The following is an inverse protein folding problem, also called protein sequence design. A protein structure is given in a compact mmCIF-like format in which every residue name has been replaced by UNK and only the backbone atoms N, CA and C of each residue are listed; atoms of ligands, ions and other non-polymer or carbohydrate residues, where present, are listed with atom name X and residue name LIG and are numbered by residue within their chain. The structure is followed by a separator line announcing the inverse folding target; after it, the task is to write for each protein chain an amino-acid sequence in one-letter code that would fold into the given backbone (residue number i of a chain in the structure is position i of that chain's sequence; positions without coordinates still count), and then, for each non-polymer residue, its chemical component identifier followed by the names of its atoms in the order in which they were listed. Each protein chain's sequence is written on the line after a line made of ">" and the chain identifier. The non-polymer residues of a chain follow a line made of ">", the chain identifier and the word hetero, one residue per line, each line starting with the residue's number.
data_IF_693363412248
#
_entry.id   IF_693363412248
#
_cell.length_a   1.000
_cell.length_b   1.000
_cell.length_c   1.000
_cell.angle_alpha   90.00
_cell.angle_beta   90.00
_cell.angle_gamma   90.00
#
_symmetry.space_group_name_H-M   'P 1'
#
loop_
_entity.id
_entity.type
_entity.pdbx_description
1 polymer ?
#
# COMPACT_ATOMS: atom_id res chain seq x y z
N UNK A 1 -5.55 -13.32 -4.44
CA UNK A 1 -4.37 -12.62 -5.10
C UNK A 1 -4.83 -11.18 -4.46
N UNK A 2 -3.61 -11.11 -3.91
CA UNK A 2 -3.51 -9.35 -3.22
C UNK A 2 -2.91 -8.52 -4.47
N UNK A 3 -3.18 -7.59 -4.97
CA UNK A 3 -2.26 -6.53 -5.08
C UNK A 3 -1.94 -5.07 -4.18
N UNK A 4 -0.68 -4.60 -4.00
CA UNK A 4 -0.15 -3.81 -3.09
C UNK A 4 0.65 -2.81 -3.99
N UNK A 5 -0.13 -1.63 -4.33
CA UNK A 5 0.92 -0.48 -4.95
C UNK A 5 1.31 0.43 -3.66
N UNK A 6 2.62 1.02 -3.80
CA UNK A 6 2.74 2.20 -3.46
C UNK A 6 3.46 3.03 -4.40
N UNK A 7 3.44 2.65 -5.28
CA UNK A 7 3.61 4.19 -6.68
C UNK A 7 2.91 5.69 -5.90
N UNK A 8 3.61 6.17 -6.33
CA UNK A 8 3.18 7.94 -5.92
C UNK A 8 2.17 8.06 -6.45
N UNK A 9 1.36 7.66 -7.38
CA UNK A 9 0.19 7.70 -8.64
C UNK A 9 -0.73 6.46 -7.73
N UNK A 10 -1.95 6.72 -8.41
CA UNK A 10 -3.02 5.73 -8.02
C UNK A 10 -3.13 4.77 -9.32
N UNK A 11 -3.05 3.82 -8.90
CA UNK A 11 -3.21 2.30 -9.87
C UNK A 11 -4.84 2.56 -10.40
N UNK A 12 -5.14 3.61 -11.32
CA UNK A 12 -6.51 3.39 -11.34
C UNK A 12 -6.83 2.26 -12.45
N UNK A 13 -6.29 1.57 -13.43
CA UNK A 13 -6.71 0.39 -14.03
C UNK A 13 -6.60 -0.79 -13.51
N UNK A 14 -5.77 -0.66 -11.97
CA UNK A 14 -5.92 -2.14 -11.63
C UNK A 14 -7.38 -2.09 -10.77
N UNK A 15 -7.47 -0.78 -10.12
CA UNK A 15 -8.61 -0.87 -9.53
C UNK A 15 -9.82 -1.03 -10.43
N UNK A 16 -9.99 -0.28 -11.78
CA UNK A 16 -10.96 -0.70 -12.55
C UNK A 16 -11.41 -2.12 -12.65
N UNK A 17 -10.36 -2.74 -13.10
CA UNK A 17 -10.50 -4.36 -13.62
C UNK A 17 -11.37 -5.04 -12.37
N UNK A 18 -10.63 -4.80 -11.02
CA UNK A 18 -10.74 -5.63 -10.26
C UNK A 18 -12.09 -5.02 -9.07
N UNK A 19 -12.44 -4.45 -9.06
CA UNK A 19 -13.60 -2.66 -8.48
C UNK A 19 -14.85 -4.11 -8.58
N UNK A 20 -15.31 -5.20 -8.85
CA UNK A 20 -16.79 -6.00 -8.45
C UNK A 20 -16.08 -7.20 -8.19
N UNK A 21 -14.66 -7.40 -7.38
CA UNK A 21 -14.05 -8.77 -7.71
C UNK A 21 -13.74 -8.61 -5.76
N UNK A 22 -14.43 -9.66 -5.24
CA UNK A 22 -13.60 -9.90 -4.34
C UNK A 22 -13.37 -11.16 -3.88
N UNK A 23 -12.39 -11.48 -5.21
CA UNK A 23 -11.11 -13.00 -4.74
C UNK A 23 -9.86 -11.58 -5.54
N UNK A 24 -9.46 -10.91 -5.85
CA UNK A 24 -8.34 -9.94 -5.71
C UNK A 24 -8.76 -8.74 -4.47
N UNK A 25 -8.18 -8.95 -3.76
CA UNK A 25 -7.72 -7.51 -2.77
C UNK A 25 -6.35 -6.55 -3.00
N UNK A 26 -7.01 -5.08 -3.65
CA UNK A 26 -6.58 -4.15 -4.19
C UNK A 26 -5.91 -3.12 -2.98
N UNK A 27 -5.03 -2.59 -2.87
CA UNK A 27 -5.09 -1.75 -1.95
C UNK A 27 -3.22 -0.94 -2.44
N UNK A 28 -4.01 0.49 -2.88
CA UNK A 28 -3.16 1.94 -3.13
C UNK A 28 -3.01 2.98 -2.17
N UNK A 29 -1.35 3.03 -1.83
CA UNK A 29 -1.15 4.31 -1.21
C UNK A 29 -0.44 5.22 -1.83
N UNK A 30 -1.05 6.04 -2.55
CA UNK A 30 -0.71 6.69 -3.14
C UNK A 30 -0.81 8.24 -2.86
N UNK A 31 -0.07 9.38 -3.55
CA UNK A 31 -0.47 10.95 -3.50
C UNK A 31 -1.66 10.82 -4.21
N UNK A 32 -3.03 12.15 -3.18
CA UNK A 32 -4.04 12.03 -3.57
C UNK A 32 -4.31 13.87 -2.87
N UNK A 33 -5.12 14.79 -3.28
CA UNK A 33 -5.53 14.83 -5.05
C UNK A 33 -4.27 14.85 -5.85
N UNK A 34 -3.91 14.18 -6.55
CA UNK A 34 -2.82 14.09 -7.96
C UNK A 34 -3.54 13.42 -9.30
N UNK A 35 -2.58 13.53 -10.39
CA UNK A 35 -2.86 12.67 -11.19
C UNK A 35 -2.94 10.93 -10.73
N UNK A 36 -3.86 9.92 -11.18
CA UNK A 36 -5.07 10.54 -12.61
C UNK A 36 -5.98 11.08 -11.84
N UNK A 37 -6.26 11.64 -10.78
CA UNK A 37 -7.11 12.24 -10.31
C UNK A 37 -8.27 11.35 -9.96
N UNK A 38 -7.88 10.18 -9.21
CA UNK A 38 -8.94 8.95 -8.99
C UNK A 38 -8.37 8.25 -7.64
N UNK A 39 -8.61 7.71 -6.72
CA UNK A 39 -8.31 6.78 -5.49
C UNK A 39 -8.31 7.41 -4.72
N UNK A 40 -9.91 8.02 -4.20
CA UNK A 40 -10.26 8.44 -2.87
C UNK A 40 -10.39 7.46 -2.08
N UNK A 41 -10.13 7.75 -1.19
CA UNK A 41 -10.11 6.43 0.04
C UNK A 41 -12.02 5.79 0.10
N UNK A 42 -12.71 7.08 -0.54
CA UNK A 42 -14.46 6.61 -0.37
C UNK A 42 -14.21 5.81 -1.40
N UNK A 43 -13.34 5.26 -2.30
CA UNK A 43 -13.48 4.28 -3.72
C UNK A 43 -13.56 2.81 -3.19
N UNK A 44 -13.98 2.19 -2.37
CA UNK A 44 -14.21 0.52 -1.89
C UNK A 44 -14.48 -0.27 -2.21
N UNK A 45 -14.79 -0.40 -3.86
CA UNK A 45 -15.60 -1.42 -4.67
C UNK A 45 -16.84 -1.29 -5.00
N UNK A 46 -16.94 -1.94 -5.25
CA UNK A 46 -18.90 -2.14 -5.36
C UNK A 46 -19.48 -3.91 -5.72
N UNK A 47 -20.34 -3.99 -5.71
CA UNK A 47 -21.13 -5.18 -5.91
C UNK A 47 -20.02 -6.01 -4.49
N UNK A 48 -19.87 -7.52 -5.44
CA UNK A 48 -19.70 -8.18 -4.57
C UNK A 48 -17.57 -7.60 -4.27
N UNK A 49 -17.14 -6.93 -4.49
CA UNK A 49 -15.85 -6.28 -4.98
C UNK A 49 -16.01 -5.04 -3.77
N UNK A 50 -16.91 -5.19 -2.85
CA UNK A 50 -17.15 -3.84 -1.71
C UNK A 50 -16.41 -4.28 -0.85
N UNK A 51 -15.45 -3.25 -0.51
CA UNK A 51 -14.62 -3.64 1.14
C UNK A 51 -12.99 -4.56 0.59
N UNK A 52 -12.76 -4.58 -1.27
CA UNK A 52 -11.66 -5.17 -1.61
C UNK A 52 -10.91 -4.34 -2.03
N UNK A 53 -11.13 -2.79 -2.36
CA UNK A 53 -10.39 -2.09 -2.88
C UNK A 53 -10.07 -1.14 -2.00
N UNK A 54 -9.19 -0.52 -1.60
CA UNK A 54 -8.28 -0.03 -0.87
C UNK A 54 -7.26 1.46 -0.82
N UNK A 55 -7.85 2.24 -0.96
CA UNK A 55 -6.93 3.58 -1.25
C UNK A 55 -6.57 4.23 0.20
N UNK A 56 -5.32 4.68 -0.09
CA UNK A 56 -4.79 5.40 1.57
C UNK A 56 -4.20 6.65 0.56
N UNK A 57 -4.91 7.41 1.22
CA UNK A 57 -4.28 9.14 0.85
C UNK A 57 -2.97 9.69 1.12
N UNK A 58 -2.17 9.57 0.99
CA UNK A 58 -0.76 10.62 1.16
C UNK A 58 -1.35 11.95 0.50
N UNK A 59 -0.68 12.95 1.54
CA UNK A 59 -0.48 13.70 1.30
C UNK A 59 0.45 14.54 0.75
N UNK A 60 0.94 15.91 -0.29
CA UNK A 60 2.09 16.33 -1.19
C UNK A 60 3.26 16.07 0.86
N UNK A 61 4.20 16.10 0.63
CA UNK A 61 5.02 16.25 1.38
C UNK A 61 5.06 14.95 2.73
N UNK A 62 3.96 14.17 3.08
CA UNK A 62 4.11 12.98 3.69
C UNK A 62 5.12 12.10 3.01
N UNK A 63 5.56 11.21 3.82
CA UNK A 63 6.74 10.33 3.62
C UNK A 63 6.73 9.06 4.36
N UNK A 64 7.69 8.86 4.41
CA UNK A 64 8.27 7.10 5.52
C UNK A 64 7.50 7.15 6.55
N UNK A 65 7.12 7.91 7.49
CA UNK A 65 6.38 7.30 8.60
C UNK A 65 5.39 7.50 8.20
N UNK A 66 4.34 8.04 7.65
CA UNK A 66 2.82 7.64 6.96
C UNK A 66 3.01 6.37 5.88
N UNK A 67 3.71 6.57 5.03
CA UNK A 67 3.56 4.85 4.50
C UNK A 67 4.31 3.95 5.07
N UNK A 68 4.70 3.34 5.94
CA UNK A 68 5.14 3.14 6.86
C UNK A 68 3.38 2.61 8.30
N UNK A 69 3.15 3.82 8.47
CA UNK A 69 1.72 3.49 9.36
C UNK A 69 0.66 3.15 8.36
N UNK A 70 0.24 3.92 6.95
CA UNK A 70 -0.28 2.92 6.29
C UNK A 70 -0.21 1.33 6.63
N UNK A 71 0.86 1.04 5.74
CA UNK A 71 0.76 -0.30 5.68
C UNK A 71 1.10 -1.40 7.44
N UNK A 72 1.38 -0.47 7.95
CA UNK A 72 0.96 -1.12 10.07
C UNK A 72 -0.21 -1.36 10.52
N UNK A 73 -1.22 -0.19 9.72
CA UNK A 73 -2.30 0.36 10.20
C UNK A 73 -3.45 -0.75 9.43
N UNK A 74 -3.46 -0.76 7.92
CA UNK A 74 -4.47 -1.07 7.15
C UNK A 74 -3.92 -2.09 6.25
N UNK A 75 -2.70 -1.88 5.22
CA UNK A 75 -2.19 -2.91 4.49
C UNK A 75 -2.20 -4.57 5.05
N UNK A 76 -0.97 -4.37 5.76
CA UNK A 76 -0.87 -5.89 6.73
C UNK A 76 -1.84 -6.50 7.50
N UNK A 77 -2.98 -5.83 8.38
CA UNK A 77 -4.54 -6.36 8.65
C UNK A 77 -4.66 -6.73 7.66
N UNK A 78 -5.17 -6.29 6.70
CA UNK A 78 -6.19 -7.01 5.75
C UNK A 78 -5.37 -7.88 4.62
N UNK A 79 -3.92 -7.91 4.64
CA UNK A 79 -3.46 -8.62 3.94
C UNK A 79 -3.79 -10.10 4.58
N UNK A 80 -3.26 -10.12 6.61
CA UNK A 80 -3.71 -11.16 7.30
C UNK A 80 -5.02 -11.82 6.81
N UNK A 81 -6.20 -11.16 7.50
CA UNK A 81 -7.29 -11.29 7.50
C UNK A 81 -7.72 -11.73 5.92
N UNK A 82 -7.08 -11.50 4.77
CA UNK A 82 -7.46 -11.93 3.19
C UNK A 82 -7.10 -13.30 3.05
N UNK A 83 -5.93 -13.68 3.21
CA UNK A 83 -5.36 -14.78 3.14
C UNK A 83 -4.60 -14.49 1.81
N UNK A 84 -3.97 -14.30 0.95
CA UNK A 84 -4.02 -14.67 -0.35
C UNK A 84 -2.32 -15.19 -0.75
N UNK A 85 -2.77 -16.08 -1.54
CA UNK A 85 -2.36 -17.18 -2.26
C UNK A 85 -0.69 -16.27 -2.72
N UNK A 86 -0.98 -15.34 -3.66
CA UNK A 86 0.23 -14.52 -3.94
C UNK A 86 -0.14 -13.35 -4.00
N UNK A 87 0.73 -12.07 -3.79
CA UNK A 87 1.16 -10.76 -3.72
C UNK A 87 1.48 -10.53 -4.94
N UNK A 88 1.12 -9.49 -6.00
CA UNK A 88 1.55 -8.44 -6.92
C UNK A 88 1.75 -7.75 -5.95
N UNK A 89 3.16 -7.03 -6.13
CA UNK A 89 3.41 -5.32 -5.66
C UNK A 89 3.85 -4.39 -7.35
N UNK A 90 3.07 -3.56 -7.12
CA UNK A 90 3.18 -2.31 -8.24
C UNK A 90 4.30 -1.25 -7.39
N UNK A 91 5.71 -1.82 -8.00
CA UNK A 91 7.04 -1.47 -7.02
C UNK A 91 7.36 0.23 -7.64
N UNK A 92 6.16 0.92 -7.28
CA UNK A 92 6.96 2.62 -7.95
C UNK A 92 8.16 2.74 -6.91
N UNK A 93 8.77 4.02 -7.35
CA UNK A 93 9.59 5.14 -6.53
C UNK A 93 9.41 6.24 -6.69
N UNK A 94 8.92 6.60 -7.33
CA UNK A 94 8.77 8.53 -7.79
C UNK A 94 7.86 8.99 -6.63
N UNK A 95 7.85 8.12 -5.79
CA UNK A 95 7.42 8.96 -4.24
C UNK A 95 8.73 9.22 -3.33
N UNK A 96 9.88 9.03 -4.11
CA UNK A 96 11.38 9.36 -2.93
C UNK A 96 11.58 10.93 -3.10
N UNK A 97 11.96 11.59 -2.28
CA UNK A 97 12.32 12.86 -1.91
C UNK A 97 13.17 13.61 -3.41
N UNK A 98 13.95 12.93 -4.14
CA UNK A 98 14.54 13.22 -5.54
C UNK A 98 13.84 13.44 -6.81
N UNK A 99 12.75 12.73 -6.61
CA UNK A 99 11.81 12.94 -7.68
C UNK A 99 10.74 13.80 -7.53
N UNK A 100 10.75 14.94 -8.93
CA UNK A 100 10.55 16.17 -9.44
C UNK A 100 8.91 16.08 -9.17
N UNK A 101 8.08 14.90 -9.74
CA UNK A 101 7.02 14.71 -10.10
C UNK A 101 6.27 14.09 -8.98
N UNK A 102 6.74 13.07 -8.00
CA UNK A 102 6.05 12.41 -7.31
C UNK A 102 5.43 13.29 -5.96
N UNK A 103 6.37 14.13 -5.42
CA UNK A 103 5.80 15.11 -4.14
C UNK A 103 5.86 14.47 -3.29
N UNK A 104 5.52 13.28 -2.87
CA UNK A 104 6.45 12.59 -1.48
C UNK A 104 7.68 13.19 -0.65
N UNK A 105 7.80 12.63 0.08
CA UNK A 105 9.13 12.36 0.96
C UNK A 105 9.79 11.02 1.21
N UNK A 106 9.04 10.25 0.83
CA UNK A 106 9.95 8.72 0.90
C UNK A 106 11.61 8.56 0.49
N UNK A 107 12.20 8.24 1.26
CA UNK A 107 13.21 8.04 1.49
C UNK A 107 13.75 6.32 0.99
N UNK A 108 14.93 5.98 0.00
CA UNK A 108 15.17 4.53 0.25
C UNK A 108 15.08 3.58 0.94
N UNK A 109 15.26 4.54 2.64
CA UNK A 109 15.01 3.23 4.03
C UNK A 109 13.70 3.29 4.33
N UNK A 110 12.97 3.97 3.91
CA UNK A 110 11.50 4.07 4.15
C UNK A 110 10.98 2.95 3.44
N UNK A 111 11.49 2.58 1.98
CA UNK A 111 11.18 1.60 0.63
C UNK A 111 11.63 0.26 1.51
N UNK A 112 12.84 0.17 1.96
CA UNK A 112 13.15 -1.05 2.57
C UNK A 112 12.43 -1.19 3.44
N UNK A 113 12.44 -0.53 4.77
CA UNK A 113 11.16 -0.92 5.90
C UNK A 113 9.68 -0.97 5.42
N UNK A 114 9.20 -0.35 4.70
CA UNK A 114 7.93 -1.04 3.81
C UNK A 114 7.89 -2.79 3.49
N UNK A 115 8.87 -2.70 2.40
CA UNK A 115 8.98 -4.03 1.87
C UNK A 115 9.42 -5.09 3.26
N UNK A 116 10.10 -4.86 4.16
CA UNK A 116 10.52 -5.68 5.06
C UNK A 116 9.43 -6.10 6.15
N UNK A 117 8.80 -5.05 6.11
CA UNK A 117 6.76 -5.64 7.30
C UNK A 117 6.18 -6.16 6.12
N UNK A 118 6.22 -5.70 5.06
CA UNK A 118 5.18 -7.13 3.96
C UNK A 118 5.29 -8.32 4.02
N UNK A 119 6.56 -8.26 3.64
CA UNK A 119 6.98 -9.50 3.29
C UNK A 119 7.25 -10.74 4.03
N UNK A 120 7.53 -10.12 6.07
CA UNK A 120 7.39 -10.45 6.81
C UNK A 120 6.42 -10.87 7.55
N UNK A 121 5.27 -9.87 7.07
CA UNK A 121 3.95 -10.23 7.44
C UNK A 121 3.51 -11.42 6.50
N UNK A 122 3.50 -11.85 5.39
CA UNK A 122 3.33 -12.71 4.32
C UNK A 122 3.52 -13.62 4.21
N UNK A 123 4.81 -13.96 4.81
CA UNK A 123 5.73 -15.18 5.37
C UNK A 123 5.43 -15.66 6.39
N UNK A 124 4.89 -14.79 7.65
CA UNK A 124 4.39 -15.32 8.69
C UNK A 124 3.05 -15.90 8.34
N UNK A 125 1.87 -15.45 7.77
CA UNK A 125 0.99 -16.03 7.24
C UNK A 125 0.89 -17.18 5.76
N UNK A 126 2.50 -17.49 5.97
CA UNK A 126 2.24 -18.86 4.90
C UNK A 126 2.11 -18.40 3.72
N UNK A 127 1.86 -16.66 3.33
CA UNK A 127 1.60 -16.42 2.17
C UNK A 127 2.76 -15.87 1.22
N UNK A 128 3.70 -16.59 1.08
CA UNK A 128 5.56 -16.00 1.10
C UNK A 128 5.42 -16.08 -0.46
N UNK A 129 4.94 -15.98 -1.52
CA UNK A 129 4.86 -15.97 -2.93
C UNK A 129 4.43 -14.41 -3.34
N UNK A 130 5.47 -13.98 -3.78
CA UNK A 130 5.34 -12.43 -3.82
C UNK A 130 6.30 -11.96 -5.17
N UNK A 131 5.30 -11.46 -6.55
CA UNK A 131 6.41 -10.43 -7.18
C UNK A 131 6.28 -9.47 -7.51
N UNK A 132 7.31 -8.49 -7.45
CA UNK A 132 7.16 -6.90 -7.77
C UNK A 132 7.95 -6.33 -8.64
N UNK A 133 6.78 -6.06 -9.33
CA UNK A 133 7.01 -5.34 -10.36
C UNK A 133 7.26 -4.07 -10.52
N UNK A 134 8.81 -3.17 -11.28
CA UNK A 134 8.94 -2.09 -11.46
C UNK A 134 8.35 -0.84 -12.08
N UNK A 135 7.35 0.08 -11.38
CA UNK A 135 7.00 0.70 -12.26
C UNK A 135 7.24 2.22 -12.15
N UNK A 136 7.03 3.08 -11.29
CA UNK A 136 7.60 4.55 -11.79
C UNK A 136 8.75 4.65 -10.93
N UNK A 137 9.71 5.73 -11.15
CA UNK A 137 10.95 6.14 -10.45
C UNK A 137 12.05 6.65 -11.76
N UNK A 138 12.36 7.60 -12.12
CA UNK A 138 12.62 8.18 -13.20
C UNK A 138 14.51 9.06 -12.53
N UNK A 139 15.01 9.29 -11.47
CA UNK A 139 15.86 9.23 -10.88
C UNK A 139 16.85 8.48 -11.32
N UNK A 140 17.67 7.94 -11.42
CA UNK A 140 18.19 6.58 -11.79
C UNK A 140 19.00 6.17 -10.28
N UNK A 141 19.84 7.22 -9.62
CA UNK A 141 20.51 6.97 -8.16
C UNK A 141 19.53 6.76 -6.89
N UNK A 142 18.30 7.35 -7.20
CA UNK A 142 17.29 7.05 -5.79
C UNK A 142 16.85 6.05 -6.47
N UNK A 143 16.08 5.51 -7.72
CA UNK A 143 16.04 4.24 -8.02
C UNK A 143 16.67 2.83 -7.63
N UNK A 144 18.19 3.10 -8.24
CA UNK A 144 19.19 2.07 -7.55
C UNK A 144 18.89 2.29 -6.10
N UNK A 145 19.05 3.12 -5.58
CA UNK A 145 19.15 3.00 -3.48
C UNK A 145 17.72 2.22 -3.44
N UNK A 146 16.57 2.64 -4.11
CA UNK A 146 15.12 2.06 -2.85
C UNK A 146 15.57 0.86 -3.66
N UNK A 147 15.62 0.20 -4.96
CA UNK A 147 15.67 -1.19 -4.83
C UNK A 147 16.80 -1.86 -4.37
N UNK A 148 17.72 -1.71 -4.12
CA UNK A 148 18.82 -1.89 -3.16
C UNK A 148 18.14 -2.36 -1.80
N UNK A 149 17.67 -1.11 -1.12
CA UNK A 149 16.66 -1.43 -0.07
C UNK A 149 16.03 -2.33 -0.08
N UNK A 150 14.80 -2.22 -1.08
CA UNK A 150 14.01 -3.10 -0.71
C UNK A 150 14.37 -4.55 -0.93
N UNK A 151 15.67 -4.69 -1.22
CA UNK A 151 15.52 -6.55 -1.31
C UNK A 151 16.47 -6.75 -0.44
N UNK A 152 17.41 -5.81 0.56
CA UNK A 152 17.68 -5.75 1.63
C UNK A 152 16.85 -6.21 2.79
N UNK A 153 15.85 -5.31 2.53
CA UNK A 153 14.60 -5.55 3.53
C UNK A 153 13.80 -7.08 3.63
N UNK A 154 13.56 -7.30 2.51
CA UNK A 154 13.21 -8.92 2.04
C UNK A 154 14.12 -9.57 2.42
N UNK A 155 15.28 -9.49 3.04
CA UNK A 155 16.44 -10.55 3.11
C UNK A 155 16.60 -10.25 4.51
N UNK A 156 16.28 -9.17 5.32
CA UNK A 156 16.31 -9.22 6.43
C UNK A 156 17.91 -8.68 6.59
N UNK A 157 18.36 -8.62 5.60
CA UNK A 157 20.15 -7.87 6.28
C UNK A 157 20.16 -6.69 5.77
N UNK A 158 19.31 -5.28 6.26
CA UNK A 158 20.00 -3.87 5.96
C UNK A 158 21.84 -3.94 5.61
N UNK A 159 22.07 -3.27 4.97
CA UNK A 159 23.54 -2.90 4.79
C UNK A 159 24.45 -1.73 5.70
N UNK A 160 22.91 -1.08 6.55
CA UNK A 160 23.04 0.15 6.75
C UNK A 160 22.27 -0.07 8.14
N UNK A 161 22.98 0.96 9.80
CA UNK A 161 21.99 0.78 10.41
C UNK A 161 20.32 1.97 10.28
N UNK A 162 19.74 1.38 10.54
CA UNK A 162 18.43 2.12 9.99
C UNK A 162 18.46 2.62 11.81
N UNK A 163 18.40 4.27 12.15
CA UNK A 163 18.34 5.14 13.15
C UNK A 163 16.97 4.10 13.40
N UNK A 164 16.68 4.02 14.83
CA UNK A 164 15.84 3.80 15.60
C UNK A 164 14.80 5.08 15.57
N UNK A 165 14.23 5.32 14.39
CA UNK A 165 13.39 6.61 14.43
C UNK A 165 12.01 5.92 15.12
N UNK A 166 11.68 6.54 16.20
CA UNK A 166 10.13 6.38 16.19
C UNK A 166 9.04 7.20 15.40
N UNK A 167 8.44 6.55 15.07
CA UNK A 167 7.41 7.06 13.84
C UNK A 167 6.56 7.98 14.54
N UNK A 168 6.18 9.30 13.79
CA UNK A 168 5.71 10.23 14.39
C UNK A 168 4.63 10.57 12.91
N UNK A 169 3.99 9.54 12.61
CA UNK A 169 2.91 9.72 11.61
C UNK A 169 2.19 11.30 11.71
N UNK A 170 1.30 12.03 11.27
CA UNK A 170 0.94 13.10 11.30
C UNK A 170 -0.58 12.23 12.27
N UNK A 171 -0.62 12.83 13.25
CA UNK A 171 -1.92 12.80 14.24
C UNK A 171 -3.25 12.59 13.11
N UNK A 172 -3.68 13.66 12.29
CA UNK A 172 -4.92 13.79 11.56
C UNK A 172 -5.10 12.45 10.53
N UNK A 173 -3.55 12.50 9.91
CA UNK A 173 -3.57 11.60 8.75
C UNK A 173 -4.06 9.58 9.56
N UNK A 174 -3.15 9.64 10.96
CA UNK A 174 -3.68 8.22 11.26
C UNK A 174 -5.17 8.04 11.98
N UNK A 175 -6.07 9.27 12.39
CA UNK A 175 -7.58 9.56 12.28
C UNK A 175 -7.76 8.88 11.02
N UNK A 176 -7.80 9.46 10.12
CA UNK A 176 -7.62 8.85 8.79
C UNK A 176 -7.64 7.26 8.31
N UNK A 177 -6.27 6.96 8.74
CA UNK A 177 -6.57 5.23 8.61
C UNK A 177 -7.76 4.54 9.54
N UNK A 178 -7.59 5.09 10.11
CA UNK A 178 -9.03 4.44 11.62
C UNK A 178 -9.89 4.33 11.01
N UNK A 179 -10.48 5.71 9.89
CA UNK A 179 -11.89 5.83 9.74
C UNK A 179 -11.91 4.65 8.29
N UNK A 180 -10.69 4.82 7.33
CA UNK A 180 -10.80 4.06 6.36
C UNK A 180 -11.20 2.42 6.91
N UNK A 181 -10.41 1.99 7.52
CA UNK A 181 -10.80 0.07 7.65
C UNK A 181 -12.13 0.39 8.36
N UNK A 182 -12.20 1.21 9.26
CA UNK A 182 -13.95 1.25 9.70
C UNK A 182 -14.92 1.11 8.51
N UNK A 183 -14.74 2.08 7.20
CA UNK A 183 -15.65 1.81 6.30
C UNK A 183 -15.71 0.65 5.58
N UNK A 184 -14.14 0.24 5.27
CA UNK A 184 -13.95 -1.19 4.26
C UNK A 184 -14.86 -2.56 5.60
N UNK A 185 -14.76 -2.10 7.12
CA UNK A 185 -15.49 -3.23 7.91
C UNK A 185 -16.49 -3.16 7.59
N UNK A 186 -17.23 -2.14 7.33
CA UNK A 186 -18.55 -1.93 7.44
C UNK A 186 -19.22 -2.65 6.20
N UNK A 187 -18.58 -2.07 5.02
CA UNK A 187 -18.67 -2.14 3.71
C UNK A 187 -18.42 -3.75 3.71
N UNK A 188 -17.74 -4.70 3.69
CA UNK A 188 -17.74 -6.09 3.88
C UNK A 188 -18.76 -6.53 4.73
N UNK A 189 -19.44 -5.98 5.84
CA UNK A 189 -20.59 -6.61 6.84
C UNK A 189 -21.80 -6.13 6.13
N UNK A 190 -21.77 -5.41 5.21
CA UNK A 190 -22.90 -4.82 4.42
C UNK A 190 -23.12 -5.89 2.98
N UNK A 191 -22.41 -6.65 2.70
CA UNK A 191 -22.02 -7.17 1.26
C UNK A 191 -22.48 -8.79 2.15
N UNK A 192 -22.24 -9.20 2.82
CA UNK A 192 -22.30 -10.40 3.50
C UNK A 192 -23.65 -10.51 3.76
N UNK A 193 -24.59 -9.53 4.51
CA UNK A 193 -26.08 -9.76 4.82
C UNK A 193 -26.91 -9.36 3.28
N UNK A 194 -26.64 -8.93 2.23
CA UNK A 194 -27.24 -9.19 1.19
C UNK A 194 -27.83 -10.35 0.52
N UNK A 195 -26.47 -11.05 0.87
CA UNK A 195 -26.19 -12.25 -0.20
C UNK A 195 -26.77 -13.54 0.42
N UNK A 196 -27.76 -13.44 1.46
CA UNK A 196 -28.63 -14.36 1.85
C UNK A 196 -30.14 -14.44 1.55
N UNK A 197 -30.72 -14.93 0.82
CA UNK A 197 -32.29 -14.98 -0.06
C UNK A 197 -32.91 -15.38 1.39
N UNK A 198 -33.86 -14.47 1.57
CA UNK A 198 -35.30 -14.77 2.37
C UNK A 198 -35.75 -16.47 2.21
#
# INVERSE_FOLDING_TARGET
>A
VAIVDWDAHHGNGTQEIFYESSSVLVMSCHRHPYYPNTGSADAIGSGDGRGYNINVELQKGMGDDEMLAAFRRVFIPELVRFGPDITLVSAGFDGHRWELLGGLEMSEHGYGRVARELFGALEEIGSGRVVAVLEGGYDPEALGKCVVAVIEGVLDRPSYRVPHFEERPCRSFVSSLDRLRASVEEARRSSRLSSYPE
#
